data_IF_154824352192
#
_entry.id   IF_154824352192
#
_cell.length_a   1.000
_cell.length_b   1.000
_cell.length_c   1.000
_cell.angle_alpha   90.00
_cell.angle_beta   90.00
_cell.angle_gamma   90.00
#
_symmetry.space_group_name_H-M   'P 1'
#
loop_
_entity.id
_entity.type
_entity.pdbx_description
1 polymer ?
#
# COMPACT_ATOMS: atom_id res chain seq x y z
N UNK A 1 20.77 -9.71 -4.07
CA UNK A 1 21.70 -9.92 -3.09
C UNK A 1 21.36 -10.74 -1.51
N UNK A 2 21.99 -11.65 -0.99
CA UNK A 2 21.42 -12.47 0.13
C UNK A 2 21.75 -11.64 1.30
N UNK A 3 20.69 -11.25 2.01
CA UNK A 3 21.00 -10.45 3.17
C UNK A 3 21.93 -11.17 3.72
N UNK A 4 22.48 -10.62 4.65
CA UNK A 4 23.34 -11.24 6.08
C UNK A 4 22.36 -11.28 7.03
N UNK A 5 23.03 -12.31 8.15
CA UNK A 5 21.82 -12.48 8.72
C UNK A 5 21.66 -11.62 9.95
N UNK A 6 22.45 -10.75 10.18
CA UNK A 6 21.82 -9.53 10.93
C UNK A 6 21.10 -8.28 10.20
N UNK A 7 21.25 -8.14 9.03
CA UNK A 7 20.18 -7.05 8.15
C UNK A 7 18.70 -8.03 8.20
N UNK A 8 18.39 -9.14 8.25
CA UNK A 8 17.24 -10.09 7.89
C UNK A 8 16.69 -9.67 9.77
N UNK A 9 17.52 -10.01 10.66
CA UNK A 9 17.09 -9.80 12.13
C UNK A 9 16.10 -8.21 12.10
N UNK A 10 17.15 -6.86 12.09
CA UNK A 10 16.75 -5.98 11.74
C UNK A 10 15.24 -5.59 11.31
N UNK A 11 15.62 -6.07 9.76
CA UNK A 11 13.87 -6.33 8.88
C UNK A 11 12.70 -6.86 10.02
N UNK A 12 12.76 -8.32 10.38
CA UNK A 12 12.22 -8.87 11.22
C UNK A 12 11.54 -8.18 12.80
N UNK A 13 13.23 -7.35 13.07
CA UNK A 13 12.61 -6.43 14.18
C UNK A 13 11.51 -5.46 14.13
N UNK A 14 11.50 -4.57 13.27
CA UNK A 14 10.58 -4.17 12.77
C UNK A 14 9.25 -4.50 12.69
N UNK A 15 9.04 -5.46 12.05
CA UNK A 15 7.31 -5.89 11.72
C UNK A 15 7.10 -6.31 12.99
N UNK A 16 7.80 -7.19 14.05
CA UNK A 16 7.77 -7.13 15.48
C UNK A 16 7.25 -6.34 16.08
N UNK A 17 7.99 -4.87 16.03
CA UNK A 17 7.58 -4.16 17.28
C UNK A 17 6.47 -3.52 16.37
N UNK A 18 5.92 -2.94 14.80
CA UNK A 18 4.92 -2.83 14.84
C UNK A 18 3.31 -3.25 14.79
N UNK A 19 3.63 -4.85 15.04
CA UNK A 19 3.04 -5.77 15.34
C UNK A 19 2.22 -5.55 16.44
N UNK A 20 3.59 -5.62 17.69
CA UNK A 20 3.06 -5.57 19.44
C UNK A 20 2.65 -4.59 19.29
N UNK A 21 3.00 -2.97 19.17
CA UNK A 21 3.45 -1.94 20.13
C UNK A 21 3.45 -0.83 18.95
N UNK A 22 2.93 -1.01 17.89
CA UNK A 22 3.07 0.17 16.97
C UNK A 22 3.89 0.71 15.92
N UNK A 23 3.71 1.19 15.28
CA UNK A 23 4.38 2.54 14.42
C UNK A 23 5.27 3.56 15.21
N UNK A 24 4.38 4.06 16.41
CA UNK A 24 4.79 5.11 17.06
C UNK A 24 5.78 4.91 18.19
N UNK A 25 5.98 3.37 18.27
CA UNK A 25 7.29 2.80 18.84
C UNK A 25 8.54 2.76 18.00
N UNK A 26 8.58 2.56 17.23
CA UNK A 26 9.71 2.53 15.88
C UNK A 26 10.70 3.69 16.49
N UNK A 27 11.94 3.16 16.56
CA UNK A 27 12.67 3.81 16.86
C UNK A 27 14.33 2.92 16.84
N UNK A 28 16.01 3.43 16.27
CA UNK A 28 16.51 2.44 16.17
C UNK A 28 17.26 2.16 17.76
N UNK A 29 17.07 2.50 18.64
CA UNK A 29 17.56 1.89 20.03
C UNK A 29 16.73 0.73 20.35
N UNK A 30 15.33 0.72 20.05
CA UNK A 30 14.45 -0.25 19.89
C UNK A 30 14.53 -1.52 18.64
N UNK A 31 14.73 -1.03 18.06
CA UNK A 31 14.80 -1.92 16.92
C UNK A 31 16.15 -2.87 16.73
N UNK A 32 17.02 -2.04 17.25
CA UNK A 32 18.65 -2.82 17.47
C UNK A 32 18.53 -3.82 18.75
N UNK A 33 17.57 -3.34 20.21
CA UNK A 33 17.44 -4.30 21.14
C UNK A 33 16.45 -5.42 20.62
N UNK A 34 15.29 -4.96 20.10
CA UNK A 34 14.51 -6.49 19.42
C UNK A 34 15.31 -7.43 18.49
N UNK A 35 16.09 -6.61 17.67
CA UNK A 35 16.92 -7.59 16.60
C UNK A 35 18.24 -8.40 17.57
N UNK A 36 18.73 -7.58 18.66
CA UNK A 36 19.92 -8.17 19.46
C UNK A 36 20.88 -8.08 18.61
N UNK A 37 20.92 -6.66 17.90
CA UNK A 37 22.13 -6.46 17.30
C UNK A 37 22.54 -5.25 17.97
N UNK A 38 23.89 -4.52 17.35
CA UNK A 38 24.11 -3.41 17.33
C UNK A 38 23.74 -2.38 16.94
N UNK A 39 22.93 -1.44 17.29
CA UNK A 39 23.04 0.03 16.42
C UNK A 39 23.39 0.37 15.55
N UNK A 40 24.87 0.85 15.55
CA UNK A 40 25.79 0.89 14.45
C UNK A 40 25.60 0.04 13.05
N UNK A 41 24.94 -1.14 13.61
CA UNK A 41 24.49 -2.11 12.18
C UNK A 41 23.48 -1.67 11.45
N UNK A 42 22.62 -0.81 12.05
CA UNK A 42 21.35 0.38 11.19
C UNK A 42 22.09 0.90 10.23
N UNK A 43 22.74 1.68 10.79
CA UNK A 43 23.28 3.07 10.19
C UNK A 43 24.36 2.27 8.73
N UNK A 44 25.34 1.58 9.32
CA UNK A 44 26.06 0.83 8.01
C UNK A 44 25.69 -0.15 6.86
N UNK A 45 24.16 -0.83 7.18
CA UNK A 45 23.86 -1.49 6.57
C UNK A 45 22.31 -0.62 5.61
N UNK A 46 21.51 0.21 6.32
CA UNK A 46 20.66 0.75 6.03
C UNK A 46 21.15 2.28 5.85
N UNK A 47 21.58 3.19 6.11
CA UNK A 47 22.37 4.53 6.16
C UNK A 47 21.21 5.37 7.20
N UNK A 48 20.56 4.47 8.25
CA UNK A 48 20.01 5.14 9.80
C UNK A 48 18.34 4.53 9.74
N UNK A 49 17.50 5.16 10.32
CA UNK A 49 15.96 5.01 10.52
C UNK A 49 15.26 4.41 9.20
N UNK A 50 15.39 5.43 8.19
CA UNK A 50 14.82 5.66 7.27
C UNK A 50 15.22 4.69 6.55
N UNK A 51 16.53 4.43 6.03
CA UNK A 51 17.03 3.18 4.87
C UNK A 51 16.48 2.24 5.01
N UNK A 52 16.58 1.86 6.97
CA UNK A 52 16.06 0.20 7.13
C UNK A 52 14.27 0.54 7.35
N UNK A 53 13.63 1.45 7.10
CA UNK A 53 12.24 1.32 6.85
C UNK A 53 12.22 1.42 4.96
N UNK A 54 12.83 2.15 4.38
CA UNK A 54 12.73 2.28 3.19
C UNK A 54 13.17 0.78 2.86
N UNK A 55 13.92 -0.39 3.03
CA UNK A 55 14.46 -1.12 3.12
C UNK A 55 12.96 -2.48 3.72
N UNK A 56 12.41 -2.27 4.74
CA UNK A 56 11.20 -2.85 5.38
C UNK A 56 9.92 -2.74 4.59
N UNK A 57 9.97 -1.59 3.86
CA UNK A 57 8.60 -1.52 2.72
C UNK A 57 8.49 -2.33 1.23
N UNK A 58 9.86 -2.46 0.95
CA UNK A 58 9.76 -3.16 -0.10
C UNK A 58 9.30 -4.22 -0.24
N UNK A 59 9.65 -5.26 1.03
CA UNK A 59 8.88 -6.53 0.91
C UNK A 59 7.16 -6.29 1.66
N UNK A 60 7.10 -5.47 2.35
CA UNK A 60 5.76 -5.59 3.02
C UNK A 60 4.55 -3.86 3.10
N UNK A 61 4.95 -3.27 2.09
CA UNK A 61 4.30 -2.62 1.54
C UNK A 61 3.48 -3.04 0.00
N UNK A 62 2.08 -2.44 0.45
CA UNK A 62 1.35 -3.25 -0.50
C UNK A 62 1.52 -2.36 -2.12
N UNK A 63 1.70 -0.91 -1.87
CA UNK A 63 1.78 -0.45 -3.04
C UNK A 63 2.94 -0.39 -3.92
N UNK A 64 4.28 -0.87 -3.37
CA UNK A 64 5.24 -1.18 -3.84
C UNK A 64 5.50 -2.65 -4.26
N UNK A 65 4.51 -3.75 -3.67
CA UNK A 65 4.61 -4.84 -3.95
C UNK A 65 3.58 -4.89 -5.34
N UNK A 66 2.21 -4.18 -5.55
CA UNK A 66 1.13 -3.71 -6.20
C UNK A 66 2.07 -3.29 -7.66
N UNK A 67 3.07 -2.15 -7.33
CA UNK A 67 3.68 -1.82 -8.78
C UNK A 67 4.69 -2.64 -9.49
N UNK A 68 5.07 -3.31 -8.80
CA UNK A 68 6.30 -4.41 -9.31
C UNK A 68 5.43 -6.05 -9.91
N UNK A 69 4.33 -6.28 -9.32
CA UNK A 69 3.42 -7.23 -9.97
C UNK A 69 2.90 -6.82 -11.12
N UNK A 70 2.60 -5.39 -11.13
CA UNK A 70 1.33 -4.96 -12.06
C UNK A 70 1.97 -4.29 -13.22
N UNK A 71 3.25 -3.47 -13.01
CA UNK A 71 3.69 -2.58 -13.93
C UNK A 71 3.74 -3.29 -15.56
N UNK A 72 4.39 -4.17 -15.53
CA UNK A 72 4.17 -5.24 -16.81
C UNK A 72 3.23 -5.47 -17.30
N UNK A 73 2.13 -5.89 -16.37
CA UNK A 73 1.12 -6.51 -16.82
C UNK A 73 0.34 -5.34 -17.66
N UNK A 74 0.31 -3.92 -16.90
CA UNK A 74 -0.50 -2.57 -17.73
C UNK A 74 0.79 -2.66 -19.26
N UNK A 75 1.80 -2.80 -19.53
CA UNK A 75 2.80 -2.34 -20.69
C UNK A 75 2.05 -3.57 -21.43
N UNK A 76 1.63 -4.72 -21.10
CA UNK A 76 1.41 -5.61 -22.12
C UNK A 76 0.02 -5.51 -22.28
N UNK A 77 -0.83 -4.30 -21.62
CA UNK A 77 -2.43 -4.67 -21.96
C UNK A 77 -2.90 -4.32 -23.14
N UNK A 78 -3.85 -4.96 -24.17
CA UNK A 78 -3.96 -4.48 -25.25
C UNK A 78 -4.97 -3.77 -25.80
N UNK A 79 -6.54 -3.78 -24.85
CA UNK A 79 -7.44 -2.82 -24.77
C UNK A 79 -7.59 -2.34 -23.89
N UNK A 80 -8.52 -1.18 -23.58
CA UNK A 80 -8.84 -0.58 -22.29
C UNK A 80 -9.95 -1.62 -21.48
N UNK A 81 -10.34 -3.06 -22.09
CA UNK A 81 -11.13 -3.68 -21.28
C UNK A 81 -9.80 -4.60 -20.63
N UNK A 82 -8.71 -4.45 -20.78
CA UNK A 82 -7.52 -5.34 -20.12
C UNK A 82 -7.36 -4.18 -19.15
N UNK A 83 -6.84 -2.72 -19.20
CA UNK A 83 -6.98 -2.17 -18.69
C UNK A 83 -8.23 -1.89 -17.28
N UNK A 84 -9.35 -1.88 -17.69
CA UNK A 84 -10.45 -2.04 -16.80
C UNK A 84 -10.46 -3.32 -16.06
N UNK A 85 -10.11 -4.57 -16.08
CA UNK A 85 -9.89 -6.04 -15.45
C UNK A 85 -9.00 -5.79 -14.36
N UNK A 86 -7.34 -5.41 -15.04
CA UNK A 86 -6.50 -4.73 -14.19
C UNK A 86 -6.49 -4.27 -12.90
N UNK A 87 -7.14 -2.75 -13.06
CA UNK A 87 -7.30 -1.75 -12.14
C UNK A 87 -8.60 -2.83 -11.48
N UNK A 88 -9.61 -2.92 -12.07
CA UNK A 88 -10.11 -3.71 -10.81
C UNK A 88 -9.37 -4.83 -9.65
N UNK A 89 -8.55 -5.73 -10.70
CA UNK A 89 -7.65 -6.59 -10.19
C UNK A 89 -6.79 -6.06 -9.01
N UNK A 90 -6.14 -5.44 -8.98
CA UNK A 90 -5.47 -3.98 -8.51
C UNK A 90 -5.99 -3.50 -7.01
N UNK A 91 -7.05 -2.80 -7.28
CA UNK A 91 -8.36 -2.02 -6.34
C UNK A 91 -8.24 -3.51 -5.09
N UNK A 92 -9.08 -4.29 -6.12
CA UNK A 92 -9.54 -6.12 -5.32
C UNK A 92 -8.75 -6.44 -4.07
N UNK A 93 -6.99 -6.56 -5.02
CA UNK A 93 -5.91 -6.61 -4.06
C UNK A 93 -5.79 -6.28 -2.76
N UNK A 94 -6.16 -5.28 -2.91
CA UNK A 94 -5.60 -3.82 -2.29
C UNK A 94 -6.83 -4.28 -1.19
N UNK A 95 -8.13 -3.93 -1.07
CA UNK A 95 -8.97 -4.03 -0.57
C UNK A 95 -8.71 -5.22 0.97
N UNK A 96 -8.43 -6.64 -0.08
CA UNK A 96 -8.42 -7.88 0.75
C UNK A 96 -7.05 -7.78 1.50
N UNK A 97 -5.75 -7.14 0.75
CA UNK A 97 -4.70 -7.35 1.31
C UNK A 97 -4.98 -6.30 2.59
N UNK A 98 -5.46 -5.17 2.51
CA UNK A 98 -5.59 -4.11 3.68
C UNK A 98 -6.62 -4.70 4.64
N UNK A 99 -7.68 -5.49 4.51
CA UNK A 99 -8.42 -6.00 5.73
C UNK A 99 -7.76 -6.80 6.39
N UNK A 100 -6.73 -7.87 5.63
CA UNK A 100 -6.46 -8.67 6.49
C UNK A 100 -4.55 -8.47 7.00
N UNK A 101 -3.95 -7.55 6.63
CA UNK A 101 -2.65 -6.93 6.77
C UNK A 101 -2.21 -6.01 7.91
N UNK A 102 -2.66 -6.52 9.29
CA UNK A 102 -2.47 -5.28 10.29
C UNK A 102 -1.00 -4.50 10.18
N UNK A 103 -0.11 -4.77 9.98
CA UNK A 103 1.11 -4.05 9.67
C UNK A 103 1.21 -3.14 8.89
N UNK A 104 -0.18 -3.07 7.55
CA UNK A 104 -0.02 -2.18 6.64
C UNK A 104 -1.05 -0.98 7.12
N UNK A 105 -2.21 -1.61 7.85
CA UNK A 105 -2.82 -0.92 8.30
C UNK A 105 -2.11 0.27 9.57
N UNK A 106 -1.34 -0.24 10.12
CA UNK A 106 -1.04 0.37 11.37
C UNK A 106 -0.15 1.30 10.27
N UNK A 107 0.91 0.78 9.14
CA UNK A 107 1.66 1.82 8.33
C UNK A 107 0.63 3.11 7.95
N UNK A 108 -0.71 2.91 7.33
CA UNK A 108 -1.67 3.99 6.31
C UNK A 108 -2.34 4.62 7.46
N UNK A 109 -2.35 4.20 9.14
CA UNK A 109 -2.86 5.12 10.12
C UNK A 109 -1.29 6.04 10.95
N UNK A 110 -0.39 5.61 10.52
CA UNK A 110 0.83 6.47 11.35
C UNK A 110 0.72 7.43 10.06
N UNK A 111 0.71 7.25 8.61
CA UNK A 111 1.23 8.07 7.72
C UNK A 111 0.27 9.10 7.40
N UNK A 112 -0.95 9.09 8.37
CA UNK A 112 -2.23 10.28 8.39
C UNK A 112 -2.00 11.15 9.54
N UNK A 113 -0.99 10.52 10.21
CA UNK A 113 -0.55 11.35 11.55
C UNK A 113 0.62 12.16 11.15
N UNK A 114 0.90 12.72 10.20
CA UNK A 114 1.84 13.74 9.88
C UNK A 114 3.22 13.27 10.12
N UNK A 115 3.53 12.23 10.50
CA UNK A 115 5.08 11.65 10.67
C UNK A 115 5.61 11.56 9.75
N UNK A 116 6.92 12.68 9.52
CA UNK A 116 7.89 12.50 8.65
C UNK A 116 9.30 11.03 8.31
N UNK A 117 8.43 10.53 9.17
CA UNK A 117 9.54 9.34 9.14
C UNK A 117 9.60 8.36 7.84
N UNK A 118 8.36 8.59 7.65
CA UNK A 118 8.16 7.32 6.05
C UNK A 118 8.11 8.54 5.01
N UNK A 119 8.71 9.59 4.58
CA UNK A 119 8.64 10.26 3.55
C UNK A 119 9.43 9.70 2.58
N UNK A 120 10.32 9.19 2.43
CA UNK A 120 11.22 7.97 1.89
C UNK A 120 10.16 6.87 1.13
N UNK A 121 8.87 6.47 1.90
CA UNK A 121 8.60 5.37 1.39
C UNK A 121 7.50 5.87 0.46
N UNK A 122 6.68 7.35 0.89
CA UNK A 122 5.62 7.91 0.26
C UNK A 122 6.09 8.41 -1.54
N UNK A 123 8.02 9.12 -0.91
CA UNK A 123 7.81 9.36 -2.08
C UNK A 123 8.55 8.33 -3.90
N UNK A 124 8.46 6.82 -2.86
CA UNK A 124 8.77 5.77 -3.75
C UNK A 124 7.45 5.42 -4.64
N UNK A 125 6.55 5.25 -3.58
CA UNK A 125 4.89 5.09 -4.00
C UNK A 125 4.39 6.03 -4.75
N UNK A 126 4.95 7.78 -4.36
CA UNK A 126 4.42 8.59 -5.75
C UNK A 126 5.38 8.32 -6.89
N UNK A 127 6.33 8.33 -6.92
CA UNK A 127 6.94 7.52 -7.92
C UNK A 127 6.16 6.39 -8.81
N UNK A 128 6.02 5.51 -8.17
CA UNK A 128 6.00 4.18 -8.43
C UNK A 128 4.16 4.20 -9.04
N UNK A 129 3.37 5.39 -8.38
CA UNK A 129 1.99 5.45 -8.77
C UNK A 129 2.24 6.65 -10.37
N UNK A 130 2.87 7.20 -10.18
CA UNK A 130 3.23 7.96 -11.81
C UNK A 130 3.43 7.21 -12.32
N UNK A 131 4.47 6.73 -12.55
CA UNK A 131 5.20 5.73 -13.74
C UNK A 131 3.85 4.62 -14.24
N UNK A 132 3.25 4.34 -13.26
CA UNK A 132 2.23 3.36 -13.72
C UNK A 132 0.45 4.46 -14.62
N UNK A 133 0.55 5.36 -13.83
CA UNK A 133 -0.34 5.96 -14.53
C UNK A 133 -0.27 6.50 -16.00
N UNK A 134 1.27 7.21 -16.19
CA UNK A 134 1.63 7.82 -17.33
C UNK A 134 1.45 6.42 -18.22
N UNK A 135 1.85 5.18 -18.02
CA UNK A 135 1.90 4.13 -18.36
C UNK A 135 0.29 3.53 -19.02
N UNK A 136 -0.95 4.02 -18.14
CA UNK A 136 -2.14 3.52 -18.23
C UNK A 136 -2.66 4.74 -19.57
N UNK A 137 -2.17 6.27 -19.20
CA UNK A 137 -2.75 7.42 -20.04
C UNK A 137 -2.09 7.05 -21.84
N UNK A 138 -0.79 6.20 -21.91
CA UNK A 138 -0.42 6.09 -23.37
C UNK A 138 -1.47 4.92 -23.93
N UNK A 139 -1.43 4.10 -22.83
CA UNK A 139 -2.57 2.74 -23.65
C UNK A 139 -3.68 3.25 -23.86
N UNK A 140 -4.32 3.79 -23.01
CA UNK A 140 -5.51 4.65 -23.44
C UNK A 140 -5.83 6.00 -24.01
N UNK A 141 -4.69 6.03 -24.96
CA UNK A 141 -4.76 7.13 -25.92
C UNK A 141 -5.38 8.44 -25.33
N UNK A 142 -5.26 8.63 -23.77
CA UNK A 142 -6.21 10.09 -23.83
C UNK A 142 -5.53 10.52 -22.54
N UNK A 143 -5.13 11.97 -22.46
CA UNK A 143 -4.67 12.27 -20.92
C UNK A 143 -6.15 12.68 -20.14
N UNK A 144 -5.90 11.56 -19.65
CA UNK A 144 -6.99 11.13 -18.72
C UNK A 144 -7.01 11.83 -17.50
N UNK A 145 -6.51 13.28 -17.24
CA UNK A 145 -6.85 13.82 -15.76
C UNK A 145 -8.21 12.87 -14.80
N UNK A 146 -9.27 12.39 -15.68
CA UNK A 146 -10.36 12.36 -15.09
C UNK A 146 -9.95 10.31 -14.16
N UNK A 147 -9.34 9.63 -15.40
CA UNK A 147 -9.08 8.49 -14.86
C UNK A 147 -8.35 8.53 -13.66
N UNK A 148 -7.00 9.49 -13.85
CA UNK A 148 -6.54 8.96 -12.80
C UNK A 148 -6.91 9.97 -11.46
N UNK A 149 -7.91 10.88 -11.62
CA UNK A 149 -8.51 11.49 -9.97
C UNK A 149 -9.84 10.02 -9.48
N UNK A 150 -9.95 9.24 -10.28
CA UNK A 150 -10.89 8.34 -9.97
C UNK A 150 -10.45 6.94 -9.15
N UNK A 151 -9.76 6.54 -10.39
CA UNK A 151 -8.61 5.90 -9.29
C UNK A 151 -7.84 6.19 -7.94
N UNK A 152 -7.64 7.23 -7.90
CA UNK A 152 -7.24 8.45 -6.76
C UNK A 152 -8.19 8.12 -6.02
N UNK A 153 -9.80 8.57 -5.92
CA UNK A 153 -10.26 8.85 -4.71
C UNK A 153 -11.01 7.09 -4.38
N UNK A 154 -11.26 5.96 -5.44
CA UNK A 154 -11.53 4.58 -5.14
C UNK A 154 -10.01 4.13 -4.37
N UNK A 155 -8.59 4.28 -4.17
CA UNK A 155 -7.33 4.22 -3.76
C UNK A 155 -7.83 4.69 -2.30
N UNK A 156 -8.13 6.00 -1.91
CA UNK A 156 -8.33 6.73 -0.99
C UNK A 156 -9.60 5.84 0.02
N UNK A 157 -10.61 5.83 -0.85
CA UNK A 157 -11.77 5.36 -0.46
C UNK A 157 -11.86 4.02 0.27
N UNK A 158 -11.22 2.89 -0.31
CA UNK A 158 -10.69 1.78 0.31
C UNK A 158 -9.53 1.56 1.83
N UNK A 159 -8.49 2.86 1.75
CA UNK A 159 -7.81 3.36 2.48
C UNK A 159 -8.88 3.56 3.86
N UNK A 160 -9.73 4.03 3.85
CA UNK A 160 -10.09 5.10 4.55
C UNK A 160 -11.47 3.96 5.37
N UNK A 161 -11.87 3.60 4.28
CA UNK A 161 -13.37 2.27 5.13
C UNK A 161 -12.31 1.46 5.74
N UNK A 162 -11.39 0.85 5.30
CA UNK A 162 -10.58 -0.20 6.58
C UNK A 162 -9.88 0.22 7.44
N UNK A 163 -9.50 1.76 7.51
CA UNK A 163 -9.20 2.00 8.62
C UNK A 163 -9.95 2.58 9.54
N UNK A 164 -11.20 3.19 8.83
CA UNK A 164 -11.98 3.65 9.49
C UNK A 164 -12.84 2.62 10.60
N UNK A 165 -13.01 1.37 9.64
CA UNK A 165 -13.92 0.17 10.64
C UNK A 165 -13.25 -0.74 11.32
N UNK A 166 -11.75 -0.16 11.68
CA UNK A 166 -11.16 -0.79 12.47
C UNK A 166 -11.55 -0.47 14.27
N UNK A 167 -12.24 0.81 14.22
CA UNK A 167 -12.93 1.39 15.14
C UNK A 167 -14.08 1.72 15.79
N UNK A 168 -14.71 1.79 14.12
CA UNK A 168 -16.52 2.20 14.22
C UNK A 168 -16.76 1.25 13.13
N UNK A 169 -17.29 0.46 13.58
CA UNK A 169 -18.36 -0.70 13.07
C UNK A 169 -19.10 -0.19 12.07
N UNK A 170 -19.63 1.04 12.05
CA UNK A 170 -20.57 1.44 11.38
C UNK A 170 -20.38 2.61 10.10
N UNK A 171 -19.99 2.69 8.71
CA UNK A 171 -19.91 3.80 8.63
C UNK A 171 -21.00 4.12 7.38
N UNK A 172 -21.22 5.39 7.36
CA UNK A 172 -22.46 5.96 6.26
C UNK A 172 -23.61 5.29 6.17
N UNK A 173 -24.06 4.58 7.51
CA UNK A 173 -24.73 3.13 7.47
C UNK A 173 -25.07 2.27 7.17
N UNK A 174 -23.70 1.52 6.88
CA UNK A 174 -23.08 -0.06 6.46
C UNK A 174 -22.88 -0.14 7.57
N UNK A 175 -22.94 -1.54 7.88
CA UNK A 175 -22.29 -2.15 9.22
C UNK A 175 -21.23 -3.07 8.67
N UNK A 176 -19.92 -2.63 8.82
CA UNK A 176 -18.90 -3.31 8.43
C UNK A 176 -18.29 -4.45 8.99
N UNK A 177 -19.16 -4.69 10.35
CA UNK A 177 -19.04 -6.09 10.90
C UNK A 177 -19.57 -7.16 9.89
N UNK A 178 -20.46 -7.13 9.51
CA UNK A 178 -21.06 -7.98 8.20
C UNK A 178 -20.43 -8.20 7.71
N UNK A 179 -20.00 -9.29 6.98
CA UNK A 179 -19.07 -9.85 5.88
C UNK A 179 -20.33 -9.74 4.39
N UNK A 180 -21.26 -9.40 4.28
CA UNK A 180 -21.70 -9.01 3.46
C UNK A 180 -21.51 -7.57 2.92
N UNK A 181 -20.99 -6.43 3.75
CA UNK A 181 -20.88 -5.24 4.00
C UNK A 181 -19.24 -5.33 2.62
N UNK A 182 -18.79 -6.38 2.77
CA UNK A 182 -17.50 -6.44 2.28
C UNK A 182 -17.43 -6.78 0.49
N UNK A 183 -18.63 -7.93 0.65
CA UNK A 183 -18.61 -8.62 -0.69
C UNK A 183 -19.91 -7.20 -1.48
N UNK A 184 -19.96 -6.45 -0.88
CA UNK A 184 -20.95 -5.43 -1.57
C UNK A 184 -19.45 -4.42 -2.18
N UNK A 185 -18.88 -3.62 -1.02
CA UNK A 185 -17.64 -3.09 -1.59
C UNK A 185 -17.02 -3.75 -2.66
N UNK A 186 -16.92 -5.48 -2.71
CA UNK A 186 -16.25 -5.83 -3.94
C UNK A 186 -16.70 -5.76 -5.25
N UNK A 187 -18.43 -5.96 -5.20
CA UNK A 187 -19.30 -6.40 -5.93
C UNK A 187 -18.95 -4.78 -6.66
N UNK A 188 -19.22 -3.30 -5.83
CA UNK A 188 -18.99 -1.87 -6.57
C UNK A 188 -17.61 -1.78 -7.14
N UNK A 189 -16.43 -2.44 -7.00
CA UNK A 189 -15.04 -2.59 -7.10
C UNK A 189 -15.06 -3.32 -8.74
N UNK A 190 -16.04 -4.16 -8.55
CA UNK A 190 -16.66 -5.16 -10.21
C UNK A 190 -17.33 -4.42 -11.21
N UNK A 191 -18.20 -3.41 -10.96
CA UNK A 191 -19.14 -3.00 -11.53
C UNK A 191 -18.29 -2.06 -12.81
N UNK A 192 -18.72 -2.71 -13.95
CA UNK A 192 -17.98 -2.42 -15.31
C UNK A 192 -18.70 -0.89 -15.32
N UNK A 193 -19.44 -0.86 -15.83
CA UNK A 193 -20.70 0.54 -15.81
C UNK A 193 -20.07 1.67 -15.24
N UNK A 194 -19.05 1.51 -13.80
CA UNK A 194 -18.59 2.83 -13.75
C UNK A 194 -17.06 3.22 -13.52
N UNK A 195 -16.31 2.06 -14.50
CA UNK A 195 -15.14 2.40 -15.37
C UNK A 195 -15.24 2.79 -16.57
N UNK A 196 -16.52 2.03 -17.48
CA UNK A 196 -16.50 2.41 -18.75
C UNK A 196 -17.29 3.94 -18.91
N UNK A 197 -17.95 4.14 -18.27
CA UNK A 197 -18.40 5.72 -18.51
C UNK A 197 -17.25 6.78 -17.95
N UNK A 198 -15.50 6.61 -17.09
CA UNK A 198 -14.91 7.26 -17.06
C UNK A 198 -13.91 6.70 -18.45
N UNK A 199 -13.70 5.98 -18.83
CA UNK A 199 -12.76 5.07 -19.87
C UNK A 199 -13.21 5.65 -21.17
N UNK A 200 -14.33 6.23 -21.60
CA UNK A 200 -15.03 6.45 -22.88
C UNK A 200 -15.01 7.93 -23.22
#
# INVERSE_FOLDING_TARGET
MKLRNAEKRLLIAVSQIIENEGFSKIGVNKIAKQAKCDKVLIYRYFSGLEGLLAAWAKDNDFYTLAYQAYSERVTKAESSEDIIKLTQTVLLKQLNFLRTNKLMQELLAWELSGNSTFRSIQNERERNGFKLQEELEKKLGKESKDVRMFITILIASINYIVLTTRQYRIFNGIDFSNPEAWELCKQTIYNRALFENILK
#
